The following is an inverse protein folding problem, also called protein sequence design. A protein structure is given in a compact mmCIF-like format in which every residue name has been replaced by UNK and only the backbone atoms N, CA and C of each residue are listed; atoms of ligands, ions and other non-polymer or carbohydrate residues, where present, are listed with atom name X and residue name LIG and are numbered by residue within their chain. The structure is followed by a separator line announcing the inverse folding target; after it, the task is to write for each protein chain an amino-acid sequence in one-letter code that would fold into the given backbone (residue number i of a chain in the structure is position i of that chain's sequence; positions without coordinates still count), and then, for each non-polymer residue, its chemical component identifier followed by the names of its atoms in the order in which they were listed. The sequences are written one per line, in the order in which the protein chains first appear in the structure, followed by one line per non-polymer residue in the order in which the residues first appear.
data_IF_973403054696
#
_entry.id   IF_973403054696
#
_cell.length_a   1.000
_cell.length_b   1.000
_cell.length_c   1.000
_cell.angle_alpha   90.00
_cell.angle_beta   90.00
_cell.angle_gamma   90.00
#
_symmetry.space_group_name_H-M   'P 1'
#
loop_
_entity.id
_entity.type
_entity.pdbx_description
1 polymer ?
#
# COMPACT_ATOMS: atom_id res chain seq x y z
N UNK A 1 -4.58 -11.58 41.85
CA UNK A 1 -4.25 -12.08 40.40
C UNK A 1 -5.34 -11.59 39.53
N UNK A 2 -4.26 -11.06 38.62
CA UNK A 2 -5.43 -10.78 37.77
C UNK A 2 -5.53 -12.37 36.75
N UNK A 3 -7.34 -12.61 36.17
CA UNK A 3 -7.27 -14.16 35.57
C UNK A 3 -7.19 -13.57 34.26
N UNK A 4 -6.45 -14.40 33.62
CA UNK A 4 -6.75 -14.45 31.97
C UNK A 4 -7.54 -15.44 31.42
N UNK A 5 -8.64 -14.35 31.17
CA UNK A 5 -9.60 -14.43 30.40
C UNK A 5 -9.76 -14.90 28.90
N UNK A 6 -10.56 -15.36 28.19
CA UNK A 6 -10.28 -15.99 26.73
C UNK A 6 -11.29 -14.78 26.36
N UNK A 7 -12.00 -13.64 26.85
CA UNK A 7 -12.45 -12.84 26.42
C UNK A 7 -11.71 -11.50 26.20
N UNK A 8 -10.80 -11.01 26.78
CA UNK A 8 -10.34 -10.27 25.86
C UNK A 8 -9.84 -10.65 24.62
N UNK A 9 -8.99 -11.71 24.42
CA UNK A 9 -8.86 -11.92 23.14
C UNK A 9 -9.95 -11.42 21.95
N UNK A 10 -11.33 -11.85 22.55
CA UNK A 10 -12.78 -12.19 21.86
C UNK A 10 -13.17 -10.40 21.74
N UNK A 11 -12.95 -10.06 22.92
CA UNK A 11 -13.10 -8.29 22.85
C UNK A 11 -11.87 -7.71 21.87
N UNK A 12 -10.80 -8.14 22.01
CA UNK A 12 -9.92 -7.11 21.05
C UNK A 12 -10.31 -7.58 19.68
N UNK A 13 -10.05 -8.93 19.32
CA UNK A 13 -10.79 -9.19 18.11
C UNK A 13 -11.87 -8.60 17.16
N UNK A 14 -13.21 -8.44 17.90
CA UNK A 14 -14.27 -7.92 17.59
C UNK A 14 -14.00 -6.59 17.38
N UNK A 15 -13.01 -5.80 18.55
CA UNK A 15 -12.81 -4.21 18.01
C UNK A 15 -12.19 -4.59 16.86
N UNK A 16 -10.64 -4.82 16.38
CA UNK A 16 -10.40 -4.54 15.75
C UNK A 16 -10.83 -4.56 14.31
N UNK A 17 -11.74 -5.93 14.07
CA UNK A 17 -12.79 -6.52 13.43
C UNK A 17 -13.56 -5.62 12.88
N UNK A 18 -14.72 -4.61 14.08
CA UNK A 18 -15.61 -3.05 13.91
C UNK A 18 -14.75 -2.84 13.33
N UNK A 19 -13.24 -1.98 13.83
CA UNK A 19 -12.26 -1.07 13.47
C UNK A 19 -11.83 -1.16 12.33
N UNK A 20 -12.03 -2.68 11.21
CA UNK A 20 -11.13 -2.24 10.41
C UNK A 20 -12.25 -2.49 9.37
N UNK A 21 -13.34 -2.58 9.80
CA UNK A 21 -15.20 -2.52 8.80
C UNK A 21 -15.20 -1.18 8.92
N UNK A 22 -15.31 -0.11 10.37
CA UNK A 22 -15.55 1.12 10.10
C UNK A 22 -14.50 2.00 8.95
N UNK A 23 -13.42 1.37 9.23
CA UNK A 23 -12.38 2.01 7.99
C UNK A 23 -12.44 1.56 6.78
N UNK A 24 -13.00 0.43 6.45
CA UNK A 24 -13.14 -0.08 5.24
C UNK A 24 -14.16 0.99 4.52
N UNK A 25 -15.58 1.18 5.11
CA UNK A 25 -16.05 2.03 5.28
C UNK A 25 -16.24 3.56 4.88
N UNK A 26 -14.82 3.88 5.79
CA UNK A 26 -14.87 5.67 5.85
C UNK A 26 -13.48 5.94 4.65
N UNK A 27 -12.68 4.64 4.32
CA UNK A 27 -12.09 4.52 2.65
C UNK A 27 -12.38 4.70 1.38
N UNK A 28 -14.08 3.89 1.50
CA UNK A 28 -14.63 3.81 0.37
C UNK A 28 -15.83 5.02 0.13
N UNK A 29 -16.17 6.26 1.22
CA UNK A 29 -16.54 7.53 1.38
C UNK A 29 -15.43 8.35 1.15
N UNK A 30 -14.36 8.33 1.28
CA UNK A 30 -13.16 8.84 1.47
C UNK A 30 -12.58 9.23 0.17
N UNK A 31 -12.43 7.91 -0.70
CA UNK A 31 -12.34 7.91 -1.93
C UNK A 31 -13.00 7.61 -3.32
N UNK A 32 -14.30 8.28 -2.72
CA UNK A 32 -15.40 8.56 -3.52
C UNK A 32 -15.25 9.36 -4.94
N UNK A 33 -14.15 9.11 -6.06
CA UNK A 33 -13.62 9.64 -6.70
C UNK A 33 -12.43 9.51 -7.23
N UNK A 34 -11.55 8.52 -6.71
CA UNK A 34 -9.77 8.28 -6.70
C UNK A 34 -10.21 6.81 -7.11
N UNK A 35 -9.03 6.88 -8.21
CA UNK A 35 -9.33 5.28 -9.11
C UNK A 35 -7.99 4.61 -8.16
N UNK A 36 -8.15 3.66 -7.03
CA UNK A 36 -7.65 3.40 -6.02
C UNK A 36 -7.64 2.08 -5.99
N UNK A 37 -7.00 1.03 -5.81
CA UNK A 37 -7.73 -0.53 -5.39
C UNK A 37 -7.75 -0.32 -4.04
N UNK A 38 -8.68 -0.89 -3.88
CA UNK A 38 -9.37 -1.35 -1.99
C UNK A 38 -7.96 -1.94 -1.16
N UNK A 39 -7.34 -2.80 -1.79
CA UNK A 39 -5.81 -2.95 -0.93
C UNK A 39 -5.41 -1.53 -0.97
N UNK A 40 -5.03 -0.87 -1.74
CA UNK A 40 -3.73 0.17 -2.05
C UNK A 40 -4.12 1.43 -1.20
N UNK A 41 -5.19 1.07 -1.18
CA UNK A 41 -6.37 2.65 0.11
C UNK A 41 -6.28 1.98 1.41
N UNK A 42 -6.19 0.84 1.93
CA UNK A 42 -6.05 -0.06 2.54
C UNK A 42 -4.49 0.56 3.16
N UNK A 43 -3.54 0.33 2.42
CA UNK A 43 -2.05 -0.02 2.93
C UNK A 43 -1.94 1.90 2.89
N UNK A 44 -2.50 2.48 2.62
CA UNK A 44 -2.35 4.32 2.52
C UNK A 44 -3.11 4.57 3.53
N UNK A 45 -3.50 3.77 4.36
CA UNK A 45 -4.44 4.80 5.49
C UNK A 45 -4.08 4.80 6.44
N UNK A 46 -2.81 4.63 7.15
CA UNK A 46 -2.33 5.14 8.52
C UNK A 46 -1.53 6.29 7.85
N UNK A 47 -1.13 6.24 6.69
CA UNK A 47 -0.33 7.63 5.84
C UNK A 47 -0.98 8.63 6.04
N UNK A 48 -2.09 8.26 5.12
CA UNK A 48 -3.74 9.48 5.47
C UNK A 48 -4.29 9.99 6.76
N UNK A 49 -3.80 9.00 7.53
CA UNK A 49 -4.18 9.53 9.05
C UNK A 49 -3.07 10.45 9.23
N UNK A 50 -1.57 10.07 9.39
CA UNK A 50 -0.72 10.94 9.65
C UNK A 50 -0.99 12.29 8.90
N UNK A 51 -0.49 12.25 7.72
CA UNK A 51 -1.03 14.03 6.61
C UNK A 51 -2.27 14.44 6.83
N UNK A 52 -3.55 13.94 7.54
CA UNK A 52 -4.79 14.52 7.62
C UNK A 52 -4.28 15.17 9.14
N UNK A 53 -3.19 14.77 10.18
CA UNK A 53 -3.52 15.11 11.32
C UNK A 53 -2.29 16.60 11.40
N UNK A 54 -1.08 16.35 10.15
CA UNK A 54 -0.01 17.26 9.34
C UNK A 54 -1.04 18.63 9.18
N UNK A 55 -1.78 18.06 7.74
CA UNK A 55 -2.74 19.08 7.52
C UNK A 55 -3.17 20.06 8.76
N UNK A 56 -4.18 19.58 9.29
CA UNK A 56 -4.26 19.92 10.38
C UNK A 56 -3.93 20.94 11.13
N UNK A 57 -2.94 20.58 11.85
CA UNK A 57 -2.13 21.51 12.70
C UNK A 57 -1.26 22.42 11.79
N UNK A 58 -1.20 22.76 10.25
CA UNK A 58 -0.37 23.82 9.86
C UNK A 58 -1.55 24.48 9.41
N UNK A 59 -2.85 24.41 9.49
CA UNK A 59 -3.94 25.10 8.96
C UNK A 59 -4.70 25.64 10.17
N UNK A 60 -4.44 24.45 11.18
CA UNK A 60 -5.14 25.62 12.76
C UNK A 60 -6.51 24.79 12.50
N UNK A 61 -7.02 24.35 11.75
CA UNK A 61 -8.58 23.45 11.91
C UNK A 61 -8.05 22.08 11.12
N UNK A 62 -9.54 21.27 11.45
CA UNK A 62 -9.86 19.91 10.98
C UNK A 62 -10.16 20.34 9.35
N UNK A 63 -9.03 19.60 8.64
CA UNK A 63 -9.52 19.27 7.12
C UNK A 63 -10.57 18.43 6.69
N UNK A 64 -10.50 17.41 7.74
CA UNK A 64 -11.41 16.16 7.40
C UNK A 64 -10.99 15.26 6.62
N UNK A 65 -11.28 14.10 6.39
CA UNK A 65 -10.49 13.11 6.16
C UNK A 65 -10.76 12.82 5.06
N UNK A 66 -11.69 13.28 4.13
CA UNK A 66 -12.13 13.03 2.70
C UNK A 66 -10.93 14.18 1.65
N UNK A 67 -11.20 15.45 2.19
CA UNK A 67 -10.07 16.48 2.27
C UNK A 67 -8.89 15.50 2.02
N UNK A 68 -8.33 15.14 3.49
CA UNK A 68 -6.90 14.80 3.42
C UNK A 68 -6.33 13.80 2.60
N UNK A 69 -7.46 13.03 2.57
CA UNK A 69 -7.35 11.29 1.57
C UNK A 69 -6.69 11.72 0.02
N UNK A 70 -7.86 12.94 -0.66
CA UNK A 70 -7.43 13.47 -2.07
C UNK A 70 -6.08 14.21 -2.03
N UNK A 71 -5.77 14.85 -1.42
CA UNK A 71 -4.45 15.66 -0.75
C UNK A 71 -3.54 14.68 -0.88
N UNK A 72 -3.40 13.46 -0.02
CA UNK A 72 -2.60 12.65 0.05
C UNK A 72 -2.16 11.79 -1.26
N UNK A 73 -3.24 11.21 -2.18
CA UNK A 73 -3.11 10.92 -3.11
C UNK A 73 -2.56 11.80 -4.32
N UNK A 74 -3.05 12.80 -4.57
CA UNK A 74 -2.82 13.98 -5.72
C UNK A 74 -1.31 14.15 -5.21
N UNK A 75 -0.89 15.00 -3.74
CA UNK A 75 0.35 15.72 -3.58
C UNK A 75 1.59 14.74 -3.43
N UNK A 76 0.98 13.58 -1.85
CA UNK A 76 2.35 12.95 -1.12
C UNK A 76 2.11 11.62 -1.55
N UNK A 77 1.57 10.81 -2.28
CA UNK A 77 1.60 9.60 -2.79
C UNK A 77 2.69 9.14 -3.78
N UNK A 78 3.95 8.71 -2.98
CA UNK A 78 5.06 8.40 -4.40
C UNK A 78 4.27 7.49 -5.28
N UNK A 79 5.58 8.06 -6.76
CA UNK A 79 4.59 7.73 -7.62
C UNK A 79 5.17 5.82 -7.61
N UNK A 80 4.17 5.07 -7.90
CA UNK A 80 3.71 3.81 -7.39
C UNK A 80 5.09 3.00 -8.26
N UNK A 81 6.18 2.44 -7.41
CA UNK A 81 6.99 1.74 -7.80
C UNK A 81 6.44 0.28 -8.60
N UNK A 82 5.69 0.54 -9.87
CA UNK A 82 5.35 -0.89 -10.80
C UNK A 82 6.30 -1.53 -9.78
N UNK A 83 6.53 -2.94 -9.10
CA UNK A 83 7.88 -3.63 -9.73
C UNK A 83 8.25 -3.65 -10.77
N UNK A 84 9.04 -3.56 -11.70
CA UNK A 84 9.84 -3.80 -12.60
C UNK A 84 10.05 -5.37 -12.47
N UNK A 85 8.70 -6.34 -13.47
CA UNK A 85 9.33 -7.67 -12.97
C UNK A 85 10.02 -7.84 -13.36
N UNK A 86 11.08 -8.05 -12.73
CA UNK A 86 12.53 -8.95 -13.27
C UNK A 86 12.36 -10.14 -13.09
N UNK A 87 11.86 -10.46 -14.81
CA UNK A 87 12.05 -11.07 -15.89
C UNK A 87 13.45 -11.30 -15.93
N UNK A 88 14.10 -11.27 -14.89
CA UNK A 88 15.42 -11.42 -15.24
C UNK A 88 16.15 -13.07 -15.68
N UNK A 89 14.65 -13.26 -16.82
CA UNK A 89 15.56 -14.27 -17.87
C UNK A 89 16.48 -13.68 -18.80
N UNK A 90 17.72 -13.24 -18.26
CA UNK A 90 18.26 -13.32 -19.37
C UNK A 90 18.66 -14.51 -20.68
N UNK A 91 18.37 -13.83 -21.22
CA UNK A 91 18.14 -14.35 -22.63
C UNK A 91 19.57 -15.89 -22.32
N UNK A 92 19.36 -17.49 -22.43
CA UNK A 92 20.42 -18.14 -22.51
C UNK A 92 21.78 -17.35 -23.16
N UNK A 93 22.72 -17.26 -22.91
CA UNK A 93 23.74 -16.68 -23.66
C UNK A 93 24.00 -17.96 -24.76
N UNK A 94 24.02 -17.18 -25.78
CA UNK A 94 23.68 -17.71 -27.10
C UNK A 94 25.30 -18.62 -27.32
N UNK A 95 25.42 -19.32 -27.37
CA UNK A 95 26.53 -20.51 -27.73
C UNK A 95 27.81 -19.55 -28.42
N UNK A 96 28.80 -19.00 -27.75
CA UNK A 96 29.45 -18.18 -28.88
C UNK A 96 29.81 -19.44 -29.85
N UNK A 97 29.86 -18.54 -30.94
CA UNK A 97 30.01 -19.85 -31.76
C UNK A 97 31.48 -20.41 -31.96
N UNK A 98 31.45 -22.06 -31.83
CA UNK A 98 32.82 -22.24 -31.75
C UNK A 98 33.63 -21.82 -33.26
N UNK A 99 35.00 -21.72 -32.92
CA UNK A 99 35.84 -21.72 -33.94
C UNK A 99 35.87 -22.95 -34.88
N UNK A 100 35.24 -23.22 -36.29
CA UNK A 100 35.29 -23.92 -37.25
C UNK A 100 36.38 -24.37 -37.40
N UNK A 101 36.94 -25.39 -36.93
CA UNK A 101 38.29 -25.91 -36.91
C UNK A 101 38.73 -26.44 -38.27
N UNK A 102 39.17 -25.59 -38.92
CA UNK A 102 39.54 -25.55 -40.68
C UNK A 102 40.60 -26.92 -40.61
N UNK A 103 39.98 -27.81 -40.88
CA UNK A 103 40.53 -29.13 -41.21
C UNK A 103 40.41 -29.02 -42.72
N UNK A 104 42.06 -29.18 -43.29
CA UNK A 104 42.40 -29.09 -44.78
C UNK A 104 43.78 -29.79 -45.16
N UNK A 105 43.17 -31.23 -45.79
CA UNK A 105 43.99 -31.78 -46.33
C UNK A 105 45.45 -31.80 -45.99
#
# INVERSE_FOLDING_TARGET
MPIPFKLDYVIERTRVEVERAAQRRALRRALAGVHVSAREAQAAWPRIIEHKWYVSERLGRDVGLHVAAVDYFENVAPPMRTSRRSSDTLPPRLPMMQPLMRQGW
#
